data_IF_812301349365
#
_entry.id   IF_812301349365
#
_cell.length_a   1.000
_cell.length_b   1.000
_cell.length_c   1.000
_cell.angle_alpha   90.00
_cell.angle_beta   90.00
_cell.angle_gamma   90.00
#
_symmetry.space_group_name_H-M   'P 1'
#
loop_
_entity.id
_entity.type
_entity.pdbx_description
1 polymer ?
#
# COMPACT_ATOMS: atom_id res chain seq x y z
N UNK A 1 11.12 6.93 -39.82
CA UNK A 1 11.36 5.74 -40.66
C UNK A 1 11.18 4.59 -40.37
N UNK A 2 10.00 4.14 -39.52
CA UNK A 2 9.82 3.21 -39.22
C UNK A 2 8.90 2.46 -40.52
N UNK A 3 9.22 1.15 -40.73
CA UNK A 3 8.92 0.47 -41.68
C UNK A 3 7.71 -0.03 -41.29
N UNK A 4 6.75 -0.46 -42.45
CA UNK A 4 5.64 -1.28 -42.42
C UNK A 4 4.47 -0.89 -41.85
N UNK A 5 3.55 -1.08 -42.67
CA UNK A 5 1.88 -0.59 -41.81
C UNK A 5 1.22 -1.47 -41.05
N UNK A 6 1.91 -2.76 -41.28
CA UNK A 6 1.53 -3.86 -39.91
C UNK A 6 2.34 -3.30 -38.44
N UNK A 7 3.13 -3.13 -37.91
CA UNK A 7 3.98 -2.59 -37.06
C UNK A 7 3.23 -1.71 -36.06
N UNK A 8 2.77 -0.50 -36.64
CA UNK A 8 2.42 0.87 -36.20
C UNK A 8 1.30 0.55 -34.58
N UNK A 9 0.55 -0.08 -35.07
CA UNK A 9 -0.64 -0.47 -34.08
C UNK A 9 -0.19 -1.04 -32.74
N UNK A 10 0.90 -2.16 -33.04
CA UNK A 10 1.59 -2.63 -31.91
C UNK A 10 2.60 -1.59 -31.50
N UNK A 11 3.18 -0.66 -31.62
CA UNK A 11 3.91 0.52 -31.52
C UNK A 11 3.36 1.74 -30.57
N UNK A 12 2.14 1.41 -31.20
CA UNK A 12 1.35 2.60 -30.45
C UNK A 12 0.74 1.93 -29.24
N UNK A 13 -0.04 0.50 -29.16
CA UNK A 13 -0.09 -0.17 -28.26
C UNK A 13 0.87 -0.01 -27.02
N UNK A 14 2.19 -0.66 -27.48
CA UNK A 14 2.97 -0.50 -26.15
C UNK A 14 3.46 0.61 -25.79
N UNK A 15 3.40 1.65 -26.35
CA UNK A 15 3.99 3.06 -25.56
C UNK A 15 2.47 3.43 -24.74
N UNK A 16 0.99 2.85 -24.93
CA UNK A 16 0.17 3.77 -24.40
C UNK A 16 -0.05 2.47 -22.77
N UNK A 17 0.36 1.20 -23.32
CA UNK A 17 0.88 0.60 -22.17
C UNK A 17 1.93 1.01 -20.92
N UNK A 18 2.83 1.03 -21.57
CA UNK A 18 3.98 2.06 -20.76
C UNK A 18 3.68 3.14 -20.39
N UNK A 19 2.98 4.03 -21.02
CA UNK A 19 2.73 5.86 -20.68
C UNK A 19 1.85 5.28 -19.12
N UNK A 20 0.38 4.33 -19.47
CA UNK A 20 -0.34 4.54 -18.62
C UNK A 20 0.10 3.84 -17.55
N UNK A 21 0.98 3.00 -17.20
CA UNK A 21 1.38 2.19 -15.92
C UNK A 21 2.24 3.16 -15.53
N UNK A 22 3.16 3.60 -16.16
CA UNK A 22 3.89 5.22 -15.46
C UNK A 22 2.70 5.97 -14.87
N UNK A 23 1.75 6.29 -15.57
CA UNK A 23 0.96 7.48 -14.73
C UNK A 23 0.25 7.07 -13.65
N UNK A 24 0.32 5.74 -13.81
CA UNK A 24 -0.98 5.16 -12.48
C UNK A 24 0.32 5.02 -11.43
N UNK A 25 1.75 4.52 -11.34
CA UNK A 25 2.32 4.58 -10.76
C UNK A 25 3.15 5.70 -10.17
N UNK A 26 3.08 7.17 -10.68
CA UNK A 26 3.15 8.66 -10.34
C UNK A 26 1.88 8.88 -9.63
N UNK A 27 1.16 8.47 -9.92
CA UNK A 27 -0.53 8.82 -8.99
C UNK A 27 -0.32 8.18 -7.66
N UNK A 28 0.15 7.17 -7.35
CA UNK A 28 0.44 6.18 -6.06
C UNK A 28 1.51 7.24 -5.78
N UNK A 29 2.42 7.81 -6.20
CA UNK A 29 3.75 8.05 -5.49
C UNK A 29 3.36 9.85 -4.95
N UNK A 30 2.72 10.08 -5.70
CA UNK A 30 2.01 11.54 -5.75
C UNK A 30 1.17 11.57 -3.87
N UNK A 31 0.44 10.45 -4.09
CA UNK A 31 -0.42 9.94 -3.03
C UNK A 31 0.42 9.76 -1.46
N UNK A 32 1.44 9.05 -1.86
CA UNK A 32 2.48 9.16 -0.59
C UNK A 32 3.76 10.11 -0.67
N UNK A 33 3.23 11.09 -1.23
CA UNK A 33 4.10 12.42 -0.87
C UNK A 33 5.46 12.43 -1.15
N UNK A 34 5.95 11.45 -2.36
CA UNK A 34 7.72 11.13 -3.21
C UNK A 34 7.64 12.30 -3.64
N UNK A 35 8.38 13.45 -3.24
CA UNK A 35 8.69 14.78 -4.06
C UNK A 35 9.52 14.63 -5.38
N UNK A 36 10.23 13.73 -5.15
CA UNK A 36 11.32 13.66 -6.39
C UNK A 36 10.99 12.55 -7.43
N UNK A 37 10.35 11.36 -6.98
CA UNK A 37 10.12 10.75 -7.49
C UNK A 37 8.77 10.57 -8.71
N UNK A 38 8.13 11.32 -7.73
CA UNK A 38 7.10 11.35 -8.56
C UNK A 38 6.87 12.64 -9.61
N UNK A 39 7.77 13.41 -9.71
CA UNK A 39 7.72 14.79 -10.91
C UNK A 39 8.81 13.59 -12.25
N UNK A 40 10.32 12.91 -11.20
CA UNK A 40 10.87 12.12 -12.42
C UNK A 40 10.27 11.83 -13.54
N UNK A 41 9.16 10.42 -12.76
CA UNK A 41 8.16 9.83 -14.09
C UNK A 41 7.48 10.72 -14.51
N UNK A 42 6.89 11.55 -14.18
CA UNK A 42 6.10 12.77 -14.80
C UNK A 42 6.88 13.53 -16.21
N UNK A 43 8.33 13.64 -16.14
CA UNK A 43 8.94 13.51 -17.53
C UNK A 43 8.83 12.88 -18.22
N UNK A 44 9.30 11.54 -18.08
CA UNK A 44 9.19 10.30 -18.87
C UNK A 44 7.95 10.01 -19.78
N UNK A 45 7.14 10.11 -18.72
CA UNK A 45 5.72 9.89 -19.04
C UNK A 45 5.06 10.97 -20.17
N UNK A 46 4.95 11.95 -20.21
CA UNK A 46 4.77 13.51 -21.10
C UNK A 46 5.32 12.79 -22.04
N UNK A 47 7.01 12.42 -22.01
CA UNK A 47 7.62 12.47 -23.56
C UNK A 47 7.39 11.47 -24.00
N UNK A 48 7.01 10.47 -23.69
CA UNK A 48 6.62 8.69 -24.74
C UNK A 48 5.10 9.60 -24.76
N UNK A 49 4.32 10.07 -24.14
CA UNK A 49 2.81 10.16 -24.54
C UNK A 49 2.92 11.41 -25.82
N UNK A 50 3.61 12.12 -25.52
CA UNK A 50 3.95 13.08 -26.52
C UNK A 50 4.39 12.47 -28.39
N UNK A 51 4.87 11.36 -28.08
CA UNK A 51 5.49 10.34 -28.97
C UNK A 51 4.26 9.53 -29.39
N UNK A 52 3.47 8.98 -28.69
CA UNK A 52 2.49 7.91 -29.14
C UNK A 52 1.24 9.02 -29.70
N UNK A 53 0.73 10.19 -28.91
CA UNK A 53 0.00 10.69 -29.78
C UNK A 53 0.02 11.57 -30.77
N UNK A 54 1.01 11.96 -31.24
CA UNK A 54 1.88 12.58 -32.53
C UNK A 54 1.23 11.47 -33.56
N UNK A 55 2.11 10.15 -32.76
CA UNK A 55 1.93 8.89 -34.02
C UNK A 55 0.38 8.71 -34.64
N UNK A 56 -0.78 8.96 -33.35
CA UNK A 56 -1.97 8.74 -33.20
C UNK A 56 -2.73 9.65 -34.46
N UNK A 57 -2.57 10.58 -34.39
CA UNK A 57 -2.70 11.91 -34.89
C UNK A 57 -2.67 11.87 -36.53
N UNK A 58 -1.27 11.29 -36.44
CA UNK A 58 -1.39 10.95 -38.15
C UNK A 58 -1.60 9.99 -38.96
N UNK A 59 -2.13 9.36 -38.10
CA UNK A 59 -3.19 7.76 -38.62
C UNK A 59 -4.77 7.63 -37.73
N UNK A 60 -5.18 8.64 -37.41
CA UNK A 60 -6.70 9.09 -37.38
C UNK A 60 -8.07 8.02 -37.86
N UNK A 61 -7.50 8.30 -39.32
CA UNK A 61 -8.34 7.75 -40.37
C UNK A 61 -7.85 5.67 -40.20
N UNK A 62 -7.12 5.09 -39.56
CA UNK A 62 -6.68 3.88 -39.50
C UNK A 62 -7.37 3.49 -37.64
N UNK A 63 -8.95 2.98 -37.66
CA UNK A 63 -9.70 2.16 -36.95
C UNK A 63 -9.06 1.63 -35.64
N UNK A 64 -7.72 0.55 -36.52
CA UNK A 64 -6.62 -0.27 -35.94
C UNK A 64 -5.69 0.63 -34.84
N UNK A 65 -5.40 1.19 -35.21
CA UNK A 65 -4.57 2.81 -34.64
C UNK A 65 -5.54 3.20 -33.51
N UNK A 66 -6.46 3.83 -33.59
CA UNK A 66 -7.50 3.99 -32.28
C UNK A 66 -8.13 2.79 -31.94
N UNK A 67 -7.76 1.68 -31.84
CA UNK A 67 -8.46 0.24 -31.00
C UNK A 67 -6.93 0.12 -30.14
N UNK A 68 -5.69 -0.25 -31.13
CA UNK A 68 -4.47 -0.36 -30.48
C UNK A 68 -4.22 1.25 -29.51
N UNK A 69 -4.77 1.97 -29.45
CA UNK A 69 -4.47 2.76 -28.27
C UNK A 69 -5.62 2.67 -26.81
N UNK A 70 -6.62 2.59 -27.39
CA UNK A 70 -7.90 2.40 -26.04
C UNK A 70 -7.05 1.05 -25.67
N UNK A 71 -7.01 0.03 -26.26
CA UNK A 71 -6.45 -1.24 -25.67
C UNK A 71 -5.14 -1.47 -24.59
N UNK A 72 -4.35 -0.65 -25.22
CA UNK A 72 -2.96 -0.01 -24.96
C UNK A 72 -3.30 0.78 -23.41
N UNK A 73 -4.78 1.83 -23.36
CA UNK A 73 -5.12 2.44 -21.75
C UNK A 73 -5.20 0.65 -20.81
N UNK A 74 -6.20 0.46 -21.16
CA UNK A 74 -7.17 -0.52 -20.55
C UNK A 74 -5.87 -1.41 -19.90
N UNK A 75 -4.95 -2.08 -20.66
CA UNK A 75 -4.24 -3.01 -19.69
C UNK A 75 -3.02 -2.60 -19.35
N UNK A 76 -3.04 -0.87 -19.83
CA UNK A 76 -1.86 -0.10 -18.78
C UNK A 76 -2.24 0.02 -17.37
N UNK A 77 -3.45 0.41 -17.08
CA UNK A 77 -3.79 0.92 -16.24
C UNK A 77 -4.05 -0.74 -15.27
N UNK A 78 -4.33 -2.07 -15.83
CA UNK A 78 -4.33 -3.13 -15.26
C UNK A 78 -3.08 -3.30 -14.66
N UNK A 79 -1.98 -3.03 -15.37
CA UNK A 79 -0.69 -3.46 -15.00
C UNK A 79 -0.28 -2.33 -13.90
N UNK A 80 -0.94 -1.43 -13.89
CA UNK A 80 -0.54 -0.21 -12.99
C UNK A 80 -1.09 -0.43 -11.57
N UNK A 81 -2.65 -1.00 -11.84
CA UNK A 81 -2.87 -1.64 -10.49
C UNK A 81 -2.08 -2.84 -9.85
N UNK A 82 -1.60 -4.05 -10.78
CA UNK A 82 -0.88 -5.22 -10.55
C UNK A 82 0.20 -4.89 -9.74
N UNK A 83 0.58 -3.91 -10.61
CA UNK A 83 2.57 -3.21 -9.50
C UNK A 83 2.38 -2.73 -8.44
N UNK A 84 1.19 -2.13 -8.30
CA UNK A 84 1.07 -1.47 -7.17
C UNK A 84 0.85 -3.02 -5.83
N UNK A 85 -0.45 -3.34 -6.38
CA UNK A 85 -0.44 -4.50 -5.54
C UNK A 85 1.10 -5.04 -5.00
N UNK A 86 1.70 -5.42 -5.87
CA UNK A 86 2.70 -6.62 -5.62
C UNK A 86 4.32 -5.49 -4.87
N UNK A 87 3.78 -3.89 -5.30
CA UNK A 87 5.02 -3.59 -4.67
C UNK A 87 4.65 -3.02 -2.98
N UNK A 88 3.24 -3.49 -2.44
CA UNK A 88 2.97 -3.54 -1.15
C UNK A 88 3.49 -2.59 -0.25
N UNK A 89 3.71 -1.16 -0.96
CA UNK A 89 4.57 -0.27 -0.37
C UNK A 89 3.45 0.93 0.78
N UNK A 90 4.13 1.12 1.76
CA UNK A 90 3.16 1.93 3.44
C UNK A 90 3.22 1.14 3.96
N UNK A 91 2.24 1.32 4.76
CA UNK A 91 2.07 1.05 6.03
C UNK A 91 0.34 0.81 6.16
N UNK A 92 0.10 -0.06 6.76
CA UNK A 92 -1.09 -0.31 7.43
C UNK A 92 -1.34 -0.43 8.59
N UNK A 93 -2.78 0.09 8.87
CA UNK A 93 -3.24 0.33 10.73
C UNK A 93 -4.30 -1.31 10.14
N UNK A 94 -4.16 -2.08 11.25
CA UNK A 94 -5.06 -3.39 11.27
C UNK A 94 -6.06 -2.97 12.70
N UNK A 95 -7.37 -2.90 13.09
CA UNK A 95 -7.85 -3.46 13.91
C UNK A 95 -8.30 -4.38 14.22
N UNK A 96 -8.29 -5.27 15.46
CA UNK A 96 -9.09 -6.29 15.03
C UNK A 96 -10.03 -6.60 16.82
N UNK A 97 -11.36 -6.62 16.80
CA UNK A 97 -12.24 -6.75 17.77
C UNK A 97 -13.03 -8.05 17.91
N UNK A 98 -12.81 -8.00 19.15
CA UNK A 98 -13.22 -10.11 19.41
C UNK A 98 -13.82 -9.55 21.27
N UNK A 99 -14.91 -10.50 21.33
CA UNK A 99 -15.69 -10.54 22.47
C UNK A 99 -14.53 -11.63 23.29
N UNK A 100 -13.78 -12.36 22.51
CA UNK A 100 -13.10 -13.44 23.21
C UNK A 100 -11.57 -12.99 24.12
N UNK A 101 -10.90 -13.61 24.83
CA UNK A 101 -9.85 -13.34 25.81
C UNK A 101 -8.31 -12.78 24.74
N UNK A 102 -8.35 -12.14 24.60
CA UNK A 102 -7.29 -11.28 23.50
C UNK A 102 -5.84 -11.73 24.34
N UNK A 103 -5.07 -12.20 24.88
CA UNK A 103 -4.19 -12.69 25.35
C UNK A 103 -2.91 -13.34 24.49
N UNK A 104 -3.68 -14.38 24.03
CA UNK A 104 -2.86 -15.25 23.75
C UNK A 104 -2.83 -14.63 21.96
N UNK A 105 -3.70 -14.17 21.51
CA UNK A 105 -3.77 -13.11 20.42
C UNK A 105 -2.14 -12.06 20.66
N UNK A 106 -2.62 -11.10 21.48
CA UNK A 106 -1.69 -10.05 21.60
C UNK A 106 0.02 -10.25 22.43
N UNK A 107 -0.29 -11.84 22.77
CA UNK A 107 1.28 -12.47 23.02
C UNK A 107 1.96 -12.72 21.62
N UNK A 108 1.40 -14.07 21.26
CA UNK A 108 1.72 -14.47 19.66
C UNK A 108 2.19 -12.82 18.36
N UNK A 109 1.54 -12.29 18.25
CA UNK A 109 1.60 -10.95 17.61
C UNK A 109 2.94 -10.16 18.12
N UNK A 110 2.89 -9.99 19.24
CA UNK A 110 4.36 -9.47 19.91
C UNK A 110 5.22 -10.31 20.27
N UNK A 111 5.25 -11.57 20.09
CA UNK A 111 6.09 -12.67 19.90
C UNK A 111 6.96 -12.61 18.54
N UNK A 112 6.04 -12.40 17.02
CA UNK A 112 6.19 -11.95 15.59
C UNK A 112 6.79 -10.85 15.43
N UNK A 113 7.39 -10.12 16.63
CA UNK A 113 7.58 -8.33 16.46
C UNK A 113 7.08 -7.92 15.61
N UNK A 114 5.56 -7.87 15.87
CA UNK A 114 4.36 -6.65 15.92
C UNK A 114 4.21 -5.67 16.96
N UNK A 115 4.02 -4.53 16.58
CA UNK A 115 3.94 -3.45 17.57
C UNK A 115 2.40 -4.22 17.99
N UNK A 116 1.70 -4.00 19.20
CA UNK A 116 0.81 -4.24 19.57
C UNK A 116 -0.29 -3.13 20.39
N UNK A 117 -1.09 -2.10 20.62
CA UNK A 117 -1.98 -1.29 21.07
C UNK A 117 -3.58 -2.32 21.55
N UNK A 118 -3.64 -2.83 22.81
CA UNK A 118 -4.89 -3.14 23.36
C UNK A 118 -5.96 -2.30 23.97
N UNK A 119 -7.22 -2.09 23.79
CA UNK A 119 -7.70 -1.26 24.48
C UNK A 119 -9.15 -1.84 25.13
N UNK A 120 -9.82 -1.92 25.98
CA UNK A 120 -10.87 -2.55 26.68
C UNK A 120 -12.42 -1.67 25.98
N UNK A 121 -13.14 -2.37 25.29
CA UNK A 121 -14.40 -1.46 24.76
C UNK A 121 -15.72 -2.49 25.13
N UNK A 122 -16.44 -1.30 24.73
CA UNK A 122 -17.87 -2.00 24.92
C UNK A 122 -18.78 -1.88 23.49
N UNK A 123 -18.97 -3.22 22.89
CA UNK A 123 -19.39 -3.16 22.08
C UNK A 123 -21.02 -3.76 21.82
N UNK A 124 -21.83 -3.54 20.61
CA UNK A 124 -23.22 -4.00 21.20
C UNK A 124 -23.46 -4.73 21.70
N UNK A 125 -23.21 -6.43 21.87
CA UNK A 125 -23.39 -7.18 22.28
C UNK A 125 -22.51 -7.66 23.84
N UNK A 126 -21.85 -6.50 24.12
CA UNK A 126 -21.25 -6.42 25.49
C UNK A 126 -19.69 -6.21 25.24
N UNK A 127 -18.53 -6.60 26.37
CA UNK A 127 -17.14 -5.99 26.12
C UNK A 127 -16.79 -6.72 25.49
N UNK A 128 -15.62 -5.79 24.42
CA UNK A 128 -15.04 -6.16 23.48
C UNK A 128 -13.48 -6.08 23.99
N UNK A 129 -12.17 -6.73 22.93
CA UNK A 129 -11.21 -6.19 23.30
C UNK A 129 -10.61 -5.28 20.83
N UNK A 130 -10.56 -4.59 21.57
CA UNK A 130 -9.96 -3.94 20.47
C UNK A 130 -7.98 -3.79 20.18
N UNK A 131 -7.96 -4.55 19.00
CA UNK A 131 -6.23 -4.47 19.41
C UNK A 131 -6.29 -4.14 17.82
N UNK A 132 -4.94 -3.39 18.13
CA UNK A 132 -4.54 -2.10 17.28
C UNK A 132 -2.66 -2.37 16.87
N UNK A 133 -3.18 -2.81 15.36
CA UNK A 133 -1.53 -3.06 15.10
C UNK A 133 -1.31 -1.83 14.00
N UNK A 134 0.02 -1.22 13.77
CA UNK A 134 0.70 -0.56 12.95
C UNK A 134 1.54 -1.60 12.23
N UNK A 135 1.62 -2.02 11.06
CA UNK A 135 2.62 -2.58 10.42
C UNK A 135 2.92 -2.15 8.66
N UNK A 136 3.99 -3.05 8.06
CA UNK A 136 4.22 -2.82 6.86
C UNK A 136 3.02 -3.66 5.82
N UNK A 137 2.45 -3.43 5.17
CA UNK A 137 1.34 -4.10 4.11
C UNK A 137 1.91 -5.02 3.68
N UNK A 138 3.05 -5.56 3.38
CA UNK A 138 3.71 -6.59 2.79
C UNK A 138 3.54 -7.58 4.19
N UNK A 139 3.47 -7.45 5.20
CA UNK A 139 3.22 -8.14 6.50
C UNK A 139 1.48 -8.76 7.06
N UNK A 140 0.76 -8.10 6.19
CA UNK A 140 -0.74 -8.13 6.55
C UNK A 140 -0.92 -9.59 6.32
N UNK A 141 -0.92 -10.66 5.16
CA UNK A 141 -1.47 -11.84 5.34
C UNK A 141 -0.56 -12.35 6.90
N UNK A 142 0.52 -12.54 7.29
CA UNK A 142 1.23 -12.87 8.38
C UNK A 142 0.47 -12.42 9.69
N UNK A 143 0.02 -11.16 9.75
CA UNK A 143 -0.98 -10.65 11.12
C UNK A 143 -2.51 -11.30 10.69
N UNK A 144 -2.92 -11.38 9.44
CA UNK A 144 -4.31 -11.93 9.86
C UNK A 144 -4.57 -13.68 9.67
N UNK A 145 -3.25 -13.87 9.11
CA UNK A 145 -3.00 -15.53 9.79
C UNK A 145 -2.69 -15.93 11.09
N UNK A 146 -2.26 -14.83 12.06
CA UNK A 146 -1.91 -15.44 13.67
C UNK A 146 -3.38 -14.88 14.28
N UNK A 147 -4.02 -14.12 13.57
CA UNK A 147 -5.54 -13.85 13.94
C UNK A 147 -6.39 -15.02 13.75
N UNK A 148 -6.59 -15.33 13.13
CA UNK A 148 -7.33 -16.06 12.31
C UNK A 148 -7.23 -17.64 13.14
N UNK A 149 -6.01 -17.37 13.36
CA UNK A 149 -5.22 -18.74 14.49
C UNK A 149 -6.21 -19.28 15.63
N UNK A 150 -6.10 -17.57 16.42
CA UNK A 150 -6.90 -17.41 17.92
C UNK A 150 -8.11 -17.28 17.69
N UNK A 151 -8.61 -16.44 16.78
CA UNK A 151 -9.99 -16.08 16.56
C UNK A 151 -10.56 -16.74 15.00
N UNK A 152 -10.79 -17.48 14.58
CA UNK A 152 -11.31 -17.44 13.52
C UNK A 152 -12.34 -16.80 12.67
N UNK A 153 -13.21 -16.16 13.80
CA UNK A 153 -14.51 -14.93 13.38
C UNK A 153 -14.16 -13.80 13.68
N UNK A 154 -12.81 -13.50 14.09
CA UNK A 154 -12.44 -12.39 14.48
C UNK A 154 -12.33 -11.01 13.31
N UNK A 155 -13.23 -9.83 13.83
CA UNK A 155 -13.83 -8.93 13.12
C UNK A 155 -12.73 -8.39 12.74
N UNK A 156 -12.28 -7.37 11.25
CA UNK A 156 -10.95 -6.44 11.17
C UNK A 156 -11.68 -5.71 10.12
N UNK A 157 -10.32 -4.44 10.39
CA UNK A 157 -10.31 -3.42 9.45
C UNK A 157 -8.85 -3.17 8.93
N UNK A 158 -8.72 -2.72 8.30
CA UNK A 158 -7.06 -2.74 7.55
C UNK A 158 -7.22 -1.01 6.88
N UNK A 159 -6.84 -0.28 7.95
CA UNK A 159 -6.78 1.19 6.81
C UNK A 159 -5.77 1.59 6.56
N UNK A 160 -5.31 1.61 5.48
CA UNK A 160 -4.00 2.76 4.51
C UNK A 160 -3.62 3.75 5.34
N UNK A 161 -2.40 4.15 5.88
CA UNK A 161 -1.60 5.11 6.67
C UNK A 161 -0.80 6.04 5.72
N UNK A 162 -1.45 6.57 5.22
CA UNK A 162 -0.09 7.65 4.47
C UNK A 162 0.88 8.12 4.82
N UNK A 163 0.69 8.28 6.61
CA UNK A 163 2.15 8.53 7.20
C UNK A 163 1.97 7.97 8.48
N UNK A 164 2.99 7.29 9.08
CA UNK A 164 2.97 6.78 10.37
C UNK A 164 4.45 7.61 10.74
N UNK A 165 4.16 8.75 11.64
CA UNK A 165 5.01 9.07 12.23
C UNK A 165 5.42 8.01 13.66
N UNK A 166 6.87 7.58 13.31
CA UNK A 166 7.39 6.42 14.63
C UNK A 166 7.14 7.10 15.88
N UNK A 167 5.89 6.89 16.57
CA UNK A 167 5.55 7.34 18.01
C UNK A 167 6.17 6.39 19.15
N UNK A 168 5.48 5.27 18.78
CA UNK A 168 6.14 3.88 19.31
C UNK A 168 6.24 2.79 18.14
N UNK A 169 7.02 3.04 17.70
CA UNK A 169 7.65 1.52 16.88
C UNK A 169 7.48 0.49 17.49
N UNK A 170 7.46 -0.88 17.19
CA UNK A 170 8.05 -2.02 18.04
C UNK A 170 8.99 -1.97 18.19
N UNK A 171 9.55 -1.97 19.50
CA UNK A 171 11.17 -1.74 19.86
C UNK A 171 11.79 -2.94 19.60
N UNK A 172 12.52 -3.44 18.74
CA UNK A 172 13.54 -4.14 18.40
C UNK A 172 13.96 -4.32 19.96
N UNK A 173 13.90 -5.24 20.43
CA UNK A 173 14.49 -5.82 22.19
C UNK A 173 15.65 -5.49 22.33
N UNK A 174 16.66 -5.33 21.13
CA UNK A 174 18.33 -4.51 21.37
C UNK A 174 18.24 -3.24 21.65
N UNK A 175 17.98 -2.30 22.46
CA UNK A 175 18.21 -0.54 22.57
C UNK A 175 17.64 -0.15 23.76
N UNK A 176 16.90 -0.92 24.48
CA UNK A 176 16.39 -0.56 26.21
C UNK A 176 17.22 -0.60 27.38
N UNK A 177 18.62 -0.78 26.93
CA UNK A 177 19.68 -1.17 28.00
C UNK A 177 20.64 0.25 28.02
N UNK A 178 19.72 1.41 28.71
CA UNK A 178 20.62 2.91 28.70
C UNK A 178 19.78 4.27 29.01
N UNK A 179 18.59 3.94 28.74
CA UNK A 179 17.54 5.24 28.40
C UNK A 179 16.36 5.40 29.54
N UNK A 180 16.41 5.00 30.11
CA UNK A 180 15.36 5.46 31.31
C UNK A 180 16.18 6.77 32.29
N UNK A 181 15.82 8.50 31.72
CA UNK A 181 16.04 9.21 33.14
C UNK A 181 15.43 8.97 34.28
N UNK A 182 16.51 8.88 35.21
CA UNK A 182 16.23 8.69 36.53
C UNK A 182 14.97 9.51 37.35
N UNK A 183 14.38 10.17 36.63
CA UNK A 183 13.27 11.47 37.16
C UNK A 183 12.17 10.93 37.20
N UNK A 184 11.50 9.88 36.45
CA UNK A 184 9.93 9.57 36.82
C UNK A 184 9.51 9.19 38.42
N UNK A 185 9.16 9.67 39.38
CA UNK A 185 9.07 9.26 40.25
C UNK A 185 7.27 9.37 40.14
N UNK A 186 6.87 7.57 40.33
CA UNK A 186 5.35 7.40 40.00
C UNK A 186 5.05 8.14 41.48
N UNK A 187 3.31 8.90 41.71
CA UNK A 187 3.16 9.43 42.66
C UNK A 187 2.41 8.39 43.47
N UNK A 188 3.08 7.84 44.90
CA UNK A 188 2.78 6.73 45.93
C UNK A 188 0.70 6.83 45.92
N UNK A 189 0.19 5.72 45.36
CA UNK A 189 -1.35 5.74 45.66
C UNK A 189 -1.66 5.73 47.44
N UNK A 190 -2.47 6.72 47.25
CA UNK A 190 -3.17 6.65 48.86
C UNK A 190 -4.61 5.79 49.11
#
# INVERSE_FOLDING_TARGET
MFGSSGSLPLYIFLAEVCVVTISTMRTIFVARGMKFLAPLLGVFEVSIWLFAIGEVMKHLNDWRCSAAFAGGFTLGNFLGILLEEKLAMGSVGVRMITHMDACGLIDALRMADFGVTAIEAQGALGPVHVIYTVIKRKNLLRVLTIARHFHPNVFYSVDDLHSAALGVAPLSRRRWVGLVPSQFKLPRAV
#
